data_IF_109341416831
#
_entry.id   IF_109341416831
#
_cell.length_a   1.000
_cell.length_b   1.000
_cell.length_c   1.000
_cell.angle_alpha   90.00
_cell.angle_beta   90.00
_cell.angle_gamma   90.00
#
_symmetry.space_group_name_H-M   'P 1'
#
loop_
_entity.id
_entity.type
_entity.pdbx_description
1 polymer ?
#
# COMPACT_ATOMS: atom_id res chain seq x y z
N UNK A 1 4.00 -1.10 -26.82
CA UNK A 1 4.89 -2.48 -26.13
C UNK A 1 4.42 -3.42 -25.56
N UNK A 2 4.70 -4.55 -24.77
CA UNK A 2 3.87 -5.44 -23.85
C UNK A 2 5.13 -5.61 -22.85
N UNK A 3 4.32 -5.53 -21.44
CA UNK A 3 5.04 -5.10 -20.49
C UNK A 3 5.95 -6.36 -20.63
N UNK A 4 7.41 -6.11 -19.61
CA UNK A 4 8.65 -7.19 -20.01
C UNK A 4 8.01 -7.87 -18.13
N UNK A 5 7.82 -9.12 -18.74
CA UNK A 5 7.81 -10.21 -17.74
C UNK A 5 9.00 -10.94 -17.61
N UNK A 6 8.84 -11.59 -15.97
CA UNK A 6 10.05 -12.33 -15.39
C UNK A 6 9.28 -13.48 -14.75
N UNK A 7 10.16 -14.47 -15.06
CA UNK A 7 9.04 -15.63 -14.47
C UNK A 7 10.55 -16.38 -13.60
N UNK A 8 10.64 -16.67 -12.80
CA UNK A 8 11.05 -17.62 -11.75
C UNK A 8 10.27 -18.49 -11.07
N UNK A 9 10.94 -19.70 -10.32
CA UNK A 9 10.11 -20.59 -9.31
C UNK A 9 11.78 -20.42 -8.08
N UNK A 10 10.57 -19.99 -7.05
CA UNK A 10 11.34 -19.94 -5.86
C UNK A 10 10.94 -20.73 -4.66
N UNK A 11 11.58 -20.72 -3.48
CA UNK A 11 10.80 -21.72 -2.50
C UNK A 11 9.88 -21.15 -1.24
N UNK A 12 9.07 -21.79 -1.15
CA UNK A 12 7.65 -20.91 -0.41
C UNK A 12 8.03 -21.01 1.05
N UNK A 13 8.24 -19.90 1.79
CA UNK A 13 8.05 -19.68 3.11
C UNK A 13 6.78 -19.52 4.03
N UNK A 14 7.09 -20.22 5.32
CA UNK A 14 6.05 -19.54 6.02
C UNK A 14 6.54 -18.76 7.42
N UNK A 15 6.70 -17.67 7.99
CA UNK A 15 7.07 -16.92 9.22
C UNK A 15 6.46 -16.93 10.11
N UNK A 16 6.91 -16.82 10.93
CA UNK A 16 6.45 -17.08 13.05
C UNK A 16 5.51 -16.12 12.79
N UNK A 17 5.60 -15.41 12.53
CA UNK A 17 4.20 -14.31 12.56
C UNK A 17 2.77 -15.09 12.51
N UNK A 18 2.75 -16.57 11.63
CA UNK A 18 1.83 -17.24 11.11
C UNK A 18 2.28 -18.73 11.32
N UNK A 19 0.74 -19.30 12.21
CA UNK A 19 0.96 -20.69 12.19
C UNK A 19 0.76 -21.30 10.93
N UNK A 20 1.16 -22.53 10.42
CA UNK A 20 0.37 -23.49 9.90
C UNK A 20 -1.04 -23.78 9.69
N UNK A 21 -1.47 -23.54 10.86
CA UNK A 21 -2.91 -23.40 10.96
C UNK A 21 -3.77 -22.55 10.31
N UNK A 22 -3.18 -21.33 10.45
CA UNK A 22 -3.78 -19.87 9.48
C UNK A 22 -4.09 -20.25 8.62
N UNK A 23 -2.91 -20.60 7.80
CA UNK A 23 -2.30 -20.29 6.98
C UNK A 23 -3.59 -21.87 6.06
N UNK A 24 -3.52 -23.08 6.72
CA UNK A 24 -4.86 -24.22 6.32
C UNK A 24 -6.08 -23.51 6.35
N UNK A 25 -6.41 -22.46 7.60
CA UNK A 25 -7.95 -22.06 7.30
C UNK A 25 -7.80 -21.30 6.47
N UNK A 26 -7.20 -20.19 6.04
CA UNK A 26 -7.05 -19.23 5.11
C UNK A 26 -7.23 -20.04 3.87
N UNK A 27 -6.79 -20.74 3.30
CA UNK A 27 -6.56 -21.88 2.25
C UNK A 27 -8.17 -22.21 2.28
N UNK A 28 -8.68 -22.81 3.32
CA UNK A 28 -9.81 -24.10 3.33
C UNK A 28 -11.42 -22.51 3.53
N UNK A 29 -10.85 -21.32 3.56
CA UNK A 29 -11.99 -20.02 3.26
C UNK A 29 -11.97 -19.70 1.87
N UNK A 30 -10.90 -20.12 1.07
CA UNK A 30 -10.66 -19.57 -0.36
C UNK A 30 -9.62 -18.47 -0.30
N UNK A 31 -9.20 -17.84 0.55
CA UNK A 31 -8.74 -16.16 0.62
C UNK A 31 -7.62 -16.31 0.26
N UNK A 32 -7.15 -16.80 -0.82
CA UNK A 32 -6.24 -16.85 -2.34
C UNK A 32 -5.19 -15.36 -1.58
N UNK A 33 -5.90 -14.23 -2.13
CA UNK A 33 -4.86 -13.30 -1.28
C UNK A 33 -4.23 -12.85 -0.22
N UNK A 34 -4.81 -13.77 0.96
CA UNK A 34 -4.30 -13.58 2.20
C UNK A 34 -3.32 -14.87 2.51
N UNK A 35 -3.60 -15.35 2.17
CA UNK A 35 -2.60 -16.89 1.87
C UNK A 35 -1.24 -16.42 1.32
N UNK A 36 -1.34 -15.65 -0.01
CA UNK A 36 -0.50 -15.13 -0.36
C UNK A 36 0.71 -13.80 0.58
N UNK A 37 -0.04 -13.67 1.04
CA UNK A 37 0.26 -12.21 2.45
C UNK A 37 0.96 -13.16 3.09
N UNK A 38 0.60 -13.82 3.54
CA UNK A 38 1.20 -15.03 4.87
C UNK A 38 2.54 -15.57 4.24
N UNK A 39 2.96 -16.19 3.42
CA UNK A 39 4.11 -16.55 2.70
C UNK A 39 5.12 -15.81 2.13
N UNK A 40 6.25 -16.26 2.45
CA UNK A 40 7.57 -15.48 1.70
C UNK A 40 8.64 -15.91 0.72
N UNK A 41 8.68 -15.20 -0.19
CA UNK A 41 9.22 -16.12 -1.62
C UNK A 41 10.37 -15.66 -1.30
N UNK A 42 11.52 -16.78 -1.39
CA UNK A 42 12.51 -16.57 -1.31
C UNK A 42 13.14 -17.68 -1.75
N UNK A 43 15.04 -17.40 -2.74
CA UNK A 43 15.41 -18.85 -3.28
C UNK A 43 15.49 -19.99 -2.27
N UNK A 44 17.52 -19.95 -2.22
CA UNK A 44 17.69 -20.82 -1.14
C UNK A 44 17.83 -20.14 -0.25
N UNK A 45 17.01 -20.72 1.14
CA UNK A 45 17.15 -19.20 2.47
C UNK A 45 18.60 -19.35 3.11
N UNK A 46 19.40 -18.72 3.24
CA UNK A 46 20.29 -18.34 3.89
C UNK A 46 20.10 -18.58 5.46
N UNK A 47 20.26 -19.63 6.04
CA UNK A 47 19.34 -19.62 7.80
C UNK A 47 20.11 -18.71 8.76
N UNK A 48 21.29 -17.79 8.25
CA UNK A 48 21.76 -16.96 8.72
C UNK A 48 21.08 -15.77 8.57
N UNK A 49 20.18 -15.60 7.54
CA UNK A 49 19.00 -14.40 7.51
C UNK A 49 18.36 -14.88 7.71
N UNK A 50 17.16 -15.62 7.79
CA UNK A 50 15.52 -15.83 8.16
C UNK A 50 15.55 -16.82 9.60
N UNK A 51 16.81 -17.09 10.25
CA UNK A 51 16.50 -17.63 11.99
C UNK A 51 15.49 -19.19 11.50
N UNK A 52 15.40 -19.14 12.62
CA UNK A 52 15.17 -20.37 13.23
C UNK A 52 13.14 -20.64 13.14
N UNK A 53 12.62 -19.39 12.41
CA UNK A 53 11.49 -18.73 12.86
C UNK A 53 10.51 -19.50 11.80
N UNK A 54 11.06 -19.94 10.69
CA UNK A 54 10.67 -20.17 8.90
C UNK A 54 10.47 -21.88 8.70
N UNK A 55 9.27 -21.74 8.30
CA UNK A 55 9.09 -23.49 7.92
C UNK A 55 9.09 -23.03 6.42
N UNK A 56 9.71 -24.17 5.69
CA UNK A 56 9.13 -24.51 4.32
C UNK A 56 8.10 -24.98 4.02
N UNK A 57 7.14 -24.44 3.10
CA UNK A 57 6.03 -24.75 2.69
C UNK A 57 5.76 -25.60 1.67
N UNK A 58 6.64 -25.28 -0.18
CA UNK A 58 6.67 -25.52 -0.93
C UNK A 58 7.86 -24.77 -1.57
N UNK A 59 6.94 -24.65 -3.08
CA UNK A 59 7.68 -24.26 -4.21
C UNK A 59 6.79 -23.32 -4.70
N UNK A 60 6.90 -21.91 -5.84
CA UNK A 60 5.80 -21.28 -6.30
C UNK A 60 6.64 -20.46 -7.42
N UNK A 61 5.87 -20.65 -8.51
CA UNK A 61 6.31 -20.52 -10.13
C UNK A 61 5.79 -19.12 -10.35
N UNK A 62 6.87 -17.98 -9.99
CA UNK A 62 6.31 -16.30 -10.03
C UNK A 62 6.33 -16.07 -11.33
N UNK A 63 5.46 -15.18 -12.20
CA UNK A 63 5.24 -14.46 -12.79
C UNK A 63 5.09 -12.99 -12.64
N UNK A 64 6.42 -12.39 -12.80
CA UNK A 64 6.12 -10.80 -12.44
C UNK A 64 6.10 -9.87 -13.72
N UNK A 65 5.44 -8.87 -14.08
CA UNK A 65 5.11 -8.48 -14.76
C UNK A 65 5.56 -6.28 -14.11
N UNK A 66 6.45 -6.12 -14.92
CA UNK A 66 6.99 -4.73 -14.75
C UNK A 66 6.05 -3.73 -15.44
N UNK A 67 6.00 -3.26 -14.25
CA UNK A 67 5.24 -1.37 -15.69
C UNK A 67 6.06 -0.84 -16.10
N UNK A 68 5.99 -0.48 -17.18
CA UNK A 68 6.52 0.75 -18.57
C UNK A 68 6.98 1.70 -17.84
N UNK A 69 7.92 2.43 -17.77
CA UNK A 69 8.63 3.45 -17.09
C UNK A 69 7.30 4.84 -17.25
N UNK A 70 6.86 4.93 -18.33
CA UNK A 70 6.16 5.84 -18.90
C UNK A 70 4.85 5.59 -17.96
N UNK A 71 4.06 4.49 -17.85
CA UNK A 71 3.06 4.29 -17.09
C UNK A 71 3.26 4.29 -15.37
N UNK A 72 4.33 4.08 -14.86
CA UNK A 72 4.59 4.53 -13.88
C UNK A 72 4.73 6.17 -13.57
N UNK A 73 5.20 6.69 -14.27
CA UNK A 73 5.30 8.55 -14.33
C UNK A 73 4.19 8.72 -14.69
N UNK A 74 3.02 7.81 -15.35
CA UNK A 74 1.66 8.77 -15.33
C UNK A 74 0.78 8.28 -13.94
N UNK A 75 1.50 7.59 -13.35
CA UNK A 75 0.70 7.07 -12.05
C UNK A 75 0.98 7.79 -10.75
N UNK A 76 2.57 8.03 -10.50
CA UNK A 76 3.06 8.91 -10.44
C UNK A 76 2.24 10.59 -10.01
N UNK A 77 2.19 11.19 -11.29
CA UNK A 77 1.72 12.16 -11.61
C UNK A 77 -0.21 12.48 -10.94
N UNK A 78 -0.58 11.37 -11.66
CA UNK A 78 -2.01 11.20 -11.03
C UNK A 78 -2.43 11.18 -9.47
N UNK A 79 -1.10 10.39 -8.80
CA UNK A 79 -1.51 10.88 -7.33
C UNK A 79 -1.18 12.19 -6.88
N UNK A 80 -0.05 12.41 -7.21
CA UNK A 80 0.79 13.73 -7.15
C UNK A 80 -0.68 14.98 -7.18
N UNK A 81 -0.92 15.09 -8.52
CA UNK A 81 -2.49 15.56 -8.53
C UNK A 81 -3.78 15.70 -7.62
N UNK A 82 -3.81 14.47 -7.34
CA UNK A 82 -4.89 13.81 -6.10
C UNK A 82 -4.39 14.28 -4.88
N UNK A 83 -3.44 14.52 -4.90
CA UNK A 83 -2.57 15.35 -2.95
C UNK A 83 -2.69 17.01 -3.03
N UNK A 84 -2.42 17.31 -4.80
CA UNK A 84 -2.42 18.73 -5.09
C UNK A 84 -4.05 19.35 -4.53
N UNK A 85 -4.76 18.84 -5.48
CA UNK A 85 -6.65 18.93 -4.71
C UNK A 85 -6.93 19.08 -3.54
N UNK A 86 -6.41 17.66 -2.91
CA UNK A 86 -7.06 17.61 -1.70
C UNK A 86 -6.33 18.65 -0.78
N UNK A 87 -4.98 19.13 -0.81
CA UNK A 87 -4.54 20.34 -0.04
C UNK A 87 -4.91 21.74 -0.51
N UNK A 88 -5.42 21.90 -1.84
CA UNK A 88 -6.04 23.10 -2.31
C UNK A 88 -7.54 22.89 -1.71
N UNK A 89 -8.58 21.87 -1.21
CA UNK A 89 -9.62 21.76 -0.74
C UNK A 89 -9.32 22.29 1.07
N UNK A 90 -8.47 21.79 1.47
CA UNK A 90 -8.32 22.16 3.30
C UNK A 90 -7.40 23.40 2.79
N UNK A 91 -6.75 24.10 2.16
CA UNK A 91 -6.67 25.72 2.24
C UNK A 91 -7.71 26.46 1.38
N UNK A 92 -8.97 25.95 0.95
CA UNK A 92 -10.53 26.63 0.63
C UNK A 92 -11.08 26.81 2.02
N UNK A 93 -10.91 25.42 2.43
CA UNK A 93 -11.72 25.58 3.79
C UNK A 93 -11.28 26.51 4.98
N UNK A 94 -10.06 26.64 4.98
CA UNK A 94 -9.57 27.37 6.26
C UNK A 94 -9.47 29.13 5.81
N UNK A 95 -9.65 29.20 4.69
CA UNK A 95 -9.49 30.44 4.33
C UNK A 95 -11.08 30.72 4.37
N UNK A 96 -12.13 30.11 4.37
CA UNK A 96 -13.73 30.41 4.39
C UNK A 96 -13.59 30.43 6.18
N UNK A 97 -12.96 29.73 6.58
CA UNK A 97 -13.09 29.74 8.69
C UNK A 97 -12.90 30.90 9.07
N UNK A 98 -11.28 31.47 8.16
CA UNK A 98 -11.01 32.54 8.30
C UNK A 98 -11.88 33.88 8.37
N UNK A 99 -11.84 33.84 6.98
CA UNK A 99 -13.12 35.35 6.71
C UNK A 99 -14.50 35.09 7.22
N UNK A 100 -14.65 34.36 7.55
CA UNK A 100 -16.15 34.33 9.10
C UNK A 100 -15.84 34.61 10.23
N UNK A 101 -14.73 34.27 10.75
CA UNK A 101 -14.43 34.84 11.94
C UNK A 101 -13.85 36.67 11.69
N UNK A 102 -13.13 37.03 10.66
CA UNK A 102 -13.13 38.45 10.02
C UNK A 102 -14.18 39.30 10.14
N UNK A 103 -15.25 38.27 9.56
CA UNK A 103 -16.41 39.16 9.43
C UNK A 103 -17.30 39.67 11.04
N UNK A 104 -17.11 37.95 11.62
CA UNK A 104 -17.51 38.34 13.21
C UNK A 104 -17.22 39.16 13.58
N UNK A 105 -15.57 39.69 13.92
CA UNK A 105 -14.88 40.25 14.40
C UNK A 105 -15.31 41.62 14.28
N UNK A 106 -15.48 42.10 12.55
CA UNK A 106 -16.18 43.53 11.90
C UNK A 106 -17.59 43.88 12.71
N UNK A 107 -18.12 42.82 12.97
CA UNK A 107 -19.63 42.97 13.06
C UNK A 107 -20.18 43.58 14.29
N UNK A 108 -19.18 43.05 15.29
CA UNK A 108 -18.67 43.43 16.60
C UNK A 108 -18.06 44.75 16.64
N UNK A 109 -17.91 45.44 15.69
CA UNK A 109 -17.19 46.59 15.97
C UNK A 109 -17.93 47.47 15.26
N UNK A 110 -18.78 47.38 14.55
CA UNK A 110 -20.24 48.24 13.58
C UNK A 110 -21.21 48.46 14.91
N UNK A 111 -21.59 47.11 15.71
CA UNK A 111 -22.29 46.82 16.52
C UNK A 111 -22.73 47.81 17.78
N UNK A 112 -21.15 48.40 18.18
CA UNK A 112 -21.17 49.17 19.18
C UNK A 112 -20.66 50.41 19.32
N UNK A 113 -21.32 51.31 18.40
CA UNK A 113 -21.06 52.38 17.68
C UNK A 113 -21.97 52.87 17.34
#
# INVERSE_FOLDING_TARGET
MSAPAITATCAVWLCDVYTPHDLMAALAAGKAGRVVEMLSFHGSPDKQEFGDGYVRMGDADITIRLLPQDEQVRMAVQSLQRQLEAERARFHERQQALLREIGKLQALTFDGS
#
